data_IF_540525195231
#
_entry.id   IF_540525195231
#
_cell.length_a   1.000
_cell.length_b   1.000
_cell.length_c   1.000
_cell.angle_alpha   90.00
_cell.angle_beta   90.00
_cell.angle_gamma   90.00
#
_symmetry.space_group_name_H-M   'P 1'
#
loop_
_entity.id
_entity.type
_entity.pdbx_description
1 polymer ?
#
# COMPACT_ATOMS: atom_id res chain seq x y z
N UNK A 1 -7.79 23.44 -6.12
CA UNK A 1 -6.53 21.79 -5.89
C UNK A 1 -7.18 20.70 -6.71
N UNK A 2 -7.04 21.03 -7.54
CA UNK A 2 -7.37 20.28 -8.43
C UNK A 2 -6.50 18.37 -8.79
N UNK A 3 -6.64 18.09 -7.10
CA UNK A 3 -6.01 16.44 -7.14
C UNK A 3 -7.54 15.77 -7.28
N UNK A 4 -8.22 15.71 -7.31
CA UNK A 4 -9.76 14.54 -6.94
C UNK A 4 -10.02 14.64 -8.18
N UNK A 5 -9.86 15.03 -9.34
CA UNK A 5 -10.06 14.35 -10.70
C UNK A 5 -9.05 13.20 -11.45
N UNK A 6 -9.56 12.43 -11.71
CA UNK A 6 -8.79 11.13 -12.48
C UNK A 6 -8.38 11.97 -14.25
N UNK A 7 -7.79 12.10 -14.31
CA UNK A 7 -7.05 13.17 -15.79
C UNK A 7 -5.90 12.51 -15.74
N UNK A 8 -5.94 11.84 -17.25
CA UNK A 8 -4.63 11.82 -18.14
C UNK A 8 -3.41 12.84 -18.21
N UNK A 9 -2.28 12.12 -17.97
CA UNK A 9 -1.03 13.24 -17.98
C UNK A 9 -1.58 13.83 -19.39
N UNK A 10 -1.55 13.90 -20.71
CA UNK A 10 -2.25 14.23 -21.43
C UNK A 10 -3.20 15.36 -21.67
N UNK A 11 -3.93 15.30 -21.09
CA UNK A 11 -5.06 15.75 -20.88
C UNK A 11 -4.65 17.19 -20.12
N UNK A 12 -3.89 16.76 -18.83
CA UNK A 12 -3.15 17.95 -18.20
C UNK A 12 -2.26 18.87 -18.72
N UNK A 13 -1.42 17.82 -19.56
CA UNK A 13 -0.29 18.74 -20.76
C UNK A 13 -1.01 19.56 -21.87
N UNK A 14 -2.38 19.39 -22.07
CA UNK A 14 -3.18 20.49 -23.01
C UNK A 14 -3.79 21.78 -22.69
N UNK A 15 -4.70 21.39 -21.24
CA UNK A 15 -5.17 22.41 -20.27
C UNK A 15 -4.03 23.12 -19.39
N UNK A 16 -2.93 22.68 -19.62
CA UNK A 16 -1.80 23.91 -19.18
C UNK A 16 -1.02 24.54 -20.12
N UNK A 17 -1.49 23.96 -21.76
CA UNK A 17 -0.47 24.25 -22.66
C UNK A 17 1.06 23.93 -22.91
N UNK A 18 1.88 22.82 -21.52
CA UNK A 18 2.89 22.81 -21.95
C UNK A 18 2.77 21.27 -22.31
N UNK A 19 4.26 20.57 -22.25
CA UNK A 19 4.41 18.97 -23.01
C UNK A 19 3.88 18.13 -21.54
N UNK A 20 3.79 16.62 -22.37
CA UNK A 20 3.48 15.64 -21.20
C UNK A 20 4.49 15.58 -20.45
N UNK A 21 5.72 15.87 -20.86
CA UNK A 21 7.27 15.68 -20.39
C UNK A 21 7.20 16.64 -19.24
N UNK A 22 7.00 17.71 -19.42
CA UNK A 22 7.30 18.60 -18.08
C UNK A 22 5.95 18.04 -17.02
N UNK A 23 4.53 17.51 -17.20
CA UNK A 23 4.03 16.96 -16.38
C UNK A 23 4.27 15.63 -15.80
N UNK A 24 5.13 15.16 -16.84
CA UNK A 24 5.82 13.25 -16.42
C UNK A 24 7.01 13.80 -15.14
N UNK A 25 7.94 14.94 -15.54
CA UNK A 25 8.79 15.27 -14.42
C UNK A 25 8.45 15.85 -13.58
N UNK A 26 7.41 16.76 -13.07
CA UNK A 26 6.47 16.98 -11.83
C UNK A 26 6.48 16.36 -11.21
N UNK A 27 5.52 15.10 -11.32
CA UNK A 27 5.17 14.18 -11.02
C UNK A 27 6.39 13.11 -10.55
N UNK A 28 7.62 12.61 -11.11
CA UNK A 28 8.47 11.93 -10.66
C UNK A 28 9.32 12.60 -9.68
N UNK A 29 9.32 14.04 -9.90
CA UNK A 29 9.73 15.23 -8.50
C UNK A 29 9.25 15.03 -7.26
N UNK A 30 7.70 14.96 -7.26
CA UNK A 30 6.97 14.57 -6.38
C UNK A 30 7.52 13.24 -5.39
N UNK A 31 8.00 12.08 -5.91
CA UNK A 31 8.17 11.01 -5.22
C UNK A 31 9.79 11.70 -4.07
N UNK A 32 10.44 12.58 -4.13
CA UNK A 32 11.40 13.25 -3.37
C UNK A 32 10.67 13.59 -1.90
N UNK A 33 9.77 13.84 -2.00
CA UNK A 33 8.51 13.81 -0.90
C UNK A 33 7.90 12.94 0.48
N UNK A 34 7.96 11.89 -0.94
CA UNK A 34 7.19 10.57 -0.28
C UNK A 34 8.30 9.63 0.20
N UNK A 35 9.22 10.32 1.34
CA UNK A 35 9.89 9.44 2.08
C UNK A 35 9.37 8.67 3.23
N UNK A 36 8.96 7.45 3.61
CA UNK A 36 8.62 6.51 4.56
C UNK A 36 9.55 6.89 5.73
N UNK A 37 8.49 7.00 6.93
CA UNK A 37 9.24 7.26 8.23
C UNK A 37 9.46 6.00 9.07
N UNK A 38 10.89 5.53 8.89
CA UNK A 38 10.84 3.86 9.54
C UNK A 38 10.99 3.89 10.91
N UNK A 39 10.93 4.88 11.85
CA UNK A 39 10.64 5.28 13.16
C UNK A 39 9.48 5.45 13.70
N UNK A 40 8.23 4.77 12.45
CA UNK A 40 6.80 5.05 13.15
C UNK A 40 5.90 4.18 11.96
N UNK A 41 5.16 3.93 12.60
CA UNK A 41 4.01 3.28 11.90
C UNK A 41 2.52 3.54 12.69
N UNK A 42 1.49 2.81 12.40
CA UNK A 42 0.34 3.69 12.79
C UNK A 42 0.04 2.09 13.19
N UNK A 43 -1.28 2.64 14.41
CA UNK A 43 -1.77 1.50 15.44
C UNK A 43 -2.48 0.06 14.38
N UNK A 44 -3.43 0.90 13.61
CA UNK A 44 -4.09 0.19 12.81
C UNK A 44 -3.63 0.34 11.34
N UNK A 45 -3.83 -0.74 10.79
CA UNK A 45 -2.83 -0.69 9.15
C UNK A 45 -3.88 -1.79 8.56
N UNK A 46 -4.03 -1.71 7.22
CA UNK A 46 -5.12 -2.01 5.84
C UNK A 46 -3.56 -2.70 5.08
N UNK A 47 -3.58 -3.96 5.08
CA UNK A 47 -2.82 -4.66 3.88
C UNK A 47 -3.78 -5.16 2.90
N UNK A 48 -3.61 -4.29 1.42
CA UNK A 48 -4.55 -4.99 0.48
C UNK A 48 -3.90 -4.93 -1.20
N UNK A 49 -3.95 -6.23 -1.60
CA UNK A 49 -3.21 -6.20 -3.30
C UNK A 49 -4.37 -5.90 -4.31
N UNK A 50 -3.46 -5.26 -5.50
CA UNK A 50 -3.83 -4.82 -6.53
C UNK A 50 -3.26 -5.24 -7.85
N UNK A 51 -3.09 -5.31 -9.26
CA UNK A 51 -3.38 -5.32 -10.18
C UNK A 51 -2.46 -4.08 -10.15
N UNK A 52 -0.90 -4.21 -10.33
CA UNK A 52 -0.55 -3.10 -10.78
C UNK A 52 0.41 -3.11 -12.52
N UNK A 53 0.33 -4.77 -13.05
CA UNK A 53 1.02 -4.22 -14.30
C UNK A 53 2.41 -4.08 -14.47
N UNK A 54 3.05 -3.52 -15.32
CA UNK A 54 4.33 -3.32 -15.64
C UNK A 54 4.95 -2.34 -14.56
N UNK A 55 3.78 -1.79 -13.81
CA UNK A 55 4.82 -1.16 -12.80
C UNK A 55 5.26 -2.13 -11.61
N UNK A 56 5.03 -3.64 -11.67
CA UNK A 56 5.57 -4.66 -10.43
C UNK A 56 5.67 -5.70 -11.24
N UNK A 57 7.57 -6.21 -10.88
CA UNK A 57 7.92 -7.10 -11.49
C UNK A 57 6.82 -8.44 -11.50
N UNK A 58 5.69 -9.04 -10.46
CA UNK A 58 4.84 -10.01 -10.42
C UNK A 58 3.49 -9.19 -10.95
N UNK A 59 3.62 -7.72 -11.42
CA UNK A 59 1.77 -7.63 -12.18
C UNK A 59 1.54 -7.16 -10.97
N UNK A 60 1.28 -7.51 -9.33
CA UNK A 60 0.52 -6.84 -8.54
C UNK A 60 1.78 -5.88 -7.39
N UNK A 61 0.81 -5.00 -7.07
CA UNK A 61 1.39 -4.62 -5.62
C UNK A 61 0.42 -4.72 -4.30
N UNK A 62 1.49 -4.66 -3.41
CA UNK A 62 0.60 -4.17 -2.02
C UNK A 62 0.32 -2.64 -1.66
N UNK A 63 -0.87 -2.43 -1.23
CA UNK A 63 -1.06 -0.86 -1.04
C UNK A 63 -1.29 -1.25 0.74
N UNK A 64 -0.67 -0.17 1.51
CA UNK A 64 -0.51 0.10 3.01
C UNK A 64 -1.20 1.32 3.08
N UNK A 65 -2.14 1.00 3.98
CA UNK A 65 -3.05 2.11 4.60
C UNK A 65 -2.78 2.53 6.19
N UNK A 66 -3.30 3.63 6.46
CA UNK A 66 -3.20 3.93 7.95
C UNK A 66 -4.78 3.89 8.06
N UNK A 67 -5.32 2.68 8.93
CA UNK A 67 -6.76 2.88 9.11
C UNK A 67 -7.28 4.13 9.79
N UNK A 68 -7.25 4.63 10.75
CA UNK A 68 -7.88 5.79 11.91
C UNK A 68 -7.71 7.39 10.74
N UNK A 69 -7.19 7.18 9.54
CA UNK A 69 -7.03 8.70 9.22
C UNK A 69 -7.36 8.14 7.40
N UNK A 70 -7.38 7.27 7.32
CA UNK A 70 -7.45 6.88 5.64
C UNK A 70 -6.15 7.11 4.59
N UNK A 71 -5.11 7.89 5.28
CA UNK A 71 -4.01 7.60 4.50
C UNK A 71 -3.36 6.34 4.05
N UNK A 72 -3.01 6.90 3.19
CA UNK A 72 -2.06 5.72 1.98
C UNK A 72 -0.52 5.69 2.60
N UNK A 73 -0.16 4.86 3.25
CA UNK A 73 1.08 4.84 3.58
C UNK A 73 2.36 4.51 2.56
N UNK A 74 1.83 3.46 2.32
CA UNK A 74 2.95 3.46 0.49
C UNK A 74 2.33 2.31 -0.11
N UNK A 75 2.93 1.83 -1.35
CA UNK A 75 2.91 0.97 -2.18
C UNK A 75 4.29 0.16 -1.99
N UNK A 76 4.09 -1.24 -1.85
CA UNK A 76 4.67 -1.84 -2.03
C UNK A 76 5.04 -2.53 -3.38
N UNK A 77 5.61 -2.74 -4.63
CA UNK A 77 5.59 -3.10 -5.79
C UNK A 77 5.91 -5.05 -6.06
N UNK A 78 5.46 -5.26 -5.03
CA UNK A 78 4.86 -6.85 -4.77
C UNK A 78 4.54 -7.39 -3.88
N UNK A 79 3.99 -8.35 -3.64
CA UNK A 79 3.12 -8.51 -2.34
C UNK A 79 3.74 -10.37 -2.35
N UNK A 80 5.08 -10.57 -2.83
CA UNK A 80 5.64 -11.77 -2.62
C UNK A 80 5.97 -11.60 -0.88
N UNK A 81 6.09 -12.86 -0.07
CA UNK A 81 6.75 -12.51 1.51
C UNK A 81 7.78 -12.09 1.10
N UNK A 82 9.06 -12.52 0.78
CA UNK A 82 10.01 -12.38 0.73
C UNK A 82 10.33 -10.37 0.74
N UNK A 83 9.96 -10.21 -0.32
CA UNK A 83 9.97 -8.68 -0.82
C UNK A 83 9.51 -7.77 0.72
N UNK A 84 8.11 -8.00 1.16
CA UNK A 84 7.44 -7.51 2.45
C UNK A 84 8.28 -7.49 3.88
N UNK A 85 9.02 -8.75 3.61
CA UNK A 85 9.64 -8.82 4.76
C UNK A 85 11.18 -7.77 4.98
N UNK A 86 11.03 -7.89 3.54
CA UNK A 86 12.88 -6.86 3.79
C UNK A 86 12.06 -5.26 3.67
N UNK A 87 10.91 -5.12 3.10
CA UNK A 87 10.62 -3.87 3.39
C UNK A 87 10.12 -3.49 4.86
N UNK A 88 9.26 -4.59 5.64
CA UNK A 88 9.14 -3.79 7.36
C UNK A 88 10.36 -4.32 8.04
N UNK A 89 11.34 -4.86 7.54
CA UNK A 89 12.67 -5.02 8.35
C UNK A 89 13.22 -3.40 8.26
N UNK A 90 12.96 -2.94 7.63
CA UNK A 90 13.96 -1.29 7.64
C UNK A 90 12.86 -0.76 8.92
N UNK A 91 11.90 -0.90 9.18
CA UNK A 91 11.39 0.41 10.13
C UNK A 91 12.21 -0.73 11.55
N UNK A 92 12.12 0.28 12.55
CA UNK A 92 12.59 0.05 14.37
C UNK A 92 11.82 -0.84 14.49
N UNK A 93 12.21 -1.92 15.27
CA UNK A 93 11.27 -3.01 15.93
C UNK A 93 10.48 -2.12 16.69
N UNK A 94 11.00 -0.88 17.47
CA UNK A 94 9.49 -0.39 18.58
C UNK A 94 8.79 -0.26 17.29
N UNK A 95 8.97 0.76 16.40
CA UNK A 95 7.70 0.98 15.42
C UNK A 95 6.39 -0.06 15.01
N UNK A 96 7.54 -1.51 14.51
CA UNK A 96 6.58 -2.89 14.29
C UNK A 96 5.80 -3.42 15.97
N UNK A 97 6.58 -3.08 16.71
CA UNK A 97 5.88 -3.55 18.19
C UNK A 97 4.64 -2.90 18.40
N UNK A 98 4.50 -1.63 18.38
CA UNK A 98 3.45 -0.44 18.43
C UNK A 98 2.19 -0.97 17.21
N UNK A 99 2.09 -1.32 16.36
CA UNK A 99 1.07 -2.06 15.94
C UNK A 99 0.04 -2.90 16.50
N UNK A 100 -0.67 -2.75 16.19
CA UNK A 100 -1.83 -3.32 17.09
C UNK A 100 -3.03 -4.09 16.29
N UNK A 101 -2.99 -3.69 15.07
CA UNK A 101 -4.39 -4.59 14.38
C UNK A 101 -3.86 -4.35 12.83
N UNK A 102 -3.42 -5.33 12.08
CA UNK A 102 -3.08 -5.71 10.71
C UNK A 102 -4.87 -6.25 10.14
N UNK A 103 -5.48 -4.87 9.53
CA UNK A 103 -6.78 -6.07 8.51
C UNK A 103 -5.77 -6.25 6.94
N UNK A 104 -6.16 -7.56 7.05
CA UNK A 104 -6.17 -8.34 5.40
C UNK A 104 -7.02 -9.58 4.55
N UNK A 105 -6.48 -9.74 3.75
CA UNK A 105 -7.52 -10.42 3.38
C UNK A 105 -7.00 -12.04 3.46
N UNK A 106 -7.90 -12.92 3.19
CA UNK A 106 -7.86 -14.53 4.19
C UNK A 106 -6.75 -15.06 3.55
N UNK A 107 -5.72 -15.13 2.54
CA UNK A 107 -4.93 -15.41 1.91
C UNK A 107 -3.68 -15.72 3.30
N UNK A 108 -3.71 -17.49 3.44
CA UNK A 108 -2.81 -17.91 4.88
C UNK A 108 -1.20 -17.39 5.13
N UNK A 109 -0.75 -17.21 3.69
CA UNK A 109 0.86 -16.95 3.65
C UNK A 109 0.55 -15.34 4.51
N UNK A 110 -0.01 -14.54 4.10
CA UNK A 110 -0.45 -13.17 5.51
C UNK A 110 0.25 -13.50 7.33
N UNK A 111 -0.72 -14.36 7.16
CA UNK A 111 -0.80 -14.79 8.26
C UNK A 111 0.42 -15.34 9.20
N UNK A 112 1.18 -15.96 8.71
CA UNK A 112 2.76 -16.06 8.86
C UNK A 112 3.59 -15.17 8.88
N UNK A 113 3.49 -14.44 7.81
CA UNK A 113 4.33 -13.15 7.83
C UNK A 113 3.90 -11.81 8.57
N UNK A 114 2.67 -11.45 8.98
CA UNK A 114 2.74 -10.64 9.94
C UNK A 114 2.84 -10.98 11.25
N UNK A 115 2.95 -12.43 11.54
CA UNK A 115 3.49 -12.84 13.43
C UNK A 115 4.79 -12.91 12.87
N UNK A 116 5.50 -13.19 12.58
CA UNK A 116 7.05 -12.43 12.17
C UNK A 116 7.39 -11.40 12.42
N UNK A 117 6.76 -10.59 11.74
CA UNK A 117 6.84 -8.90 11.75
C UNK A 117 6.21 -8.20 12.89
N UNK A 118 5.03 -8.18 13.63
CA UNK A 118 4.30 -7.53 14.16
C UNK A 118 3.54 -8.79 15.12
N UNK A 119 4.53 -8.85 16.29
CA UNK A 119 4.22 -10.31 17.24
C UNK A 119 3.00 -10.03 18.37
N UNK A 120 2.76 -8.87 18.42
CA UNK A 120 1.72 -8.33 19.40
C UNK A 120 0.46 -7.88 18.70
N UNK A 121 0.10 -7.85 17.14
CA UNK A 121 -1.06 -7.41 16.19
C UNK A 121 -1.86 -8.24 16.43
N UNK A 122 -3.18 -8.39 16.35
CA UNK A 122 -4.19 -8.50 16.16
C UNK A 122 -4.22 -8.82 14.63
N UNK A 123 -4.98 -9.76 13.79
CA UNK A 123 -5.06 -10.06 12.81
C UNK A 123 -6.75 -10.06 12.37
N UNK A 124 -7.21 -9.07 11.44
CA UNK A 124 -8.47 -8.98 11.22
C UNK A 124 -8.54 -9.18 9.91
N UNK A 125 -9.71 -9.82 9.39
CA UNK A 125 -10.05 -10.60 8.21
C UNK A 125 -10.92 -9.40 7.92
N UNK A 126 -10.03 -9.04 6.22
CA UNK A 126 -10.96 -7.82 5.29
C UNK A 126 -12.07 -8.49 5.09
N UNK A 127 -13.21 -7.37 5.62
CA UNK A 127 -14.92 -7.98 5.60
C UNK A 127 -15.16 -7.85 3.72
N UNK A 128 -14.16 -7.30 3.07
CA UNK A 128 -14.95 -7.54 1.70
C UNK A 128 -14.91 -8.84 0.93
N UNK A 129 -13.48 -8.72 1.20
CA UNK A 129 -12.92 -10.32 0.87
C UNK A 129 -13.97 -11.36 1.38
N UNK A 130 -13.79 -11.15 2.84
CA UNK A 130 -14.92 -12.34 3.55
C UNK A 130 -16.79 -12.23 2.81
N UNK A 131 -16.90 -10.85 2.46
CA UNK A 131 -18.53 -11.27 1.89
C UNK A 131 -18.03 -11.74 0.31
N UNK A 132 -17.38 -11.03 -0.35
CA UNK A 132 -16.71 -11.45 -1.96
C UNK A 132 -16.56 -12.72 -2.15
N UNK A 133 -15.94 -13.67 -0.79
CA UNK A 133 -15.99 -14.98 -1.16
C UNK A 133 -16.80 -16.17 -1.13
N UNK A 134 -17.65 -15.56 0.37
CA UNK A 134 -18.82 -16.26 0.84
C UNK A 134 -20.10 -16.32 -0.51
N UNK A 135 -20.09 -15.29 -1.01
CA UNK A 135 -21.21 -14.66 -2.19
C UNK A 135 -20.30 -15.67 -3.10
N UNK A 136 -19.53 -16.28 -3.47
CA UNK A 136 -18.87 -16.69 -4.95
C UNK A 136 -19.33 -18.32 -4.16
N UNK A 137 -18.47 -18.68 -3.22
CA UNK A 137 -19.29 -20.45 -2.74
C UNK A 137 -20.73 -20.68 -2.32
N UNK A 138 -21.47 -19.57 -2.66
CA UNK A 138 -22.98 -19.87 -3.07
C UNK A 138 -23.47 -20.27 -4.63
#
# INVERSE_FOLDING_TARGET
MQLTVNESQTDIAKELGISDWTVRRVIFNLDQFFKPNYHWLPRHIAFDDFKSGRFAPSGMSMILMNIENHRTLNIILSRRSRYLRNYFLRYDRSARLAVQTITVDLYTPYRHLIHELFPHTIIIADHFHVVAQAYRAL
#
